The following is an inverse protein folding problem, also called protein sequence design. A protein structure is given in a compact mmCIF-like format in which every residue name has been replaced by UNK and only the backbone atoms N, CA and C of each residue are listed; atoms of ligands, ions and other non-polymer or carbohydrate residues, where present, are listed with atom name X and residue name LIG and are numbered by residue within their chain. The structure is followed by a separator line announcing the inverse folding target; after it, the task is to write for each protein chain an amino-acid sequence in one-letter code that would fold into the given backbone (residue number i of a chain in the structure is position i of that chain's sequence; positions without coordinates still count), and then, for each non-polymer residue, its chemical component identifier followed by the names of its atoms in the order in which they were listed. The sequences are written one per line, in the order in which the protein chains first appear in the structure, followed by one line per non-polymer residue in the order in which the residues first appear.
data_IF_345831909154
#
_entry.id   IF_345831909154
#
_cell.length_a   1.000
_cell.length_b   1.000
_cell.length_c   1.000
_cell.angle_alpha   90.00
_cell.angle_beta   90.00
_cell.angle_gamma   90.00
#
_symmetry.space_group_name_H-M   'P 1'
#
loop_
_entity.id
_entity.type
_entity.pdbx_description
1 polymer ?
#
# COMPACT_ATOMS: atom_id res chain seq x y z
N UNK A 1 -9.13 -10.07 4.07
CA UNK A 1 -7.68 -9.35 5.56
C UNK A 1 -8.83 -9.34 6.12
N UNK A 2 -7.28 -8.56 7.62
CA UNK A 2 -7.69 -8.57 8.98
C UNK A 2 -8.71 -7.59 9.09
N UNK A 3 -9.84 -7.64 9.77
CA UNK A 3 -11.44 -7.22 10.41
C UNK A 3 -12.19 -6.94 9.35
N UNK A 4 -12.05 -8.04 8.31
CA UNK A 4 -13.31 -8.11 7.19
C UNK A 4 -12.62 -7.45 5.95
N UNK A 5 -11.36 -6.33 5.63
CA UNK A 5 -10.57 -5.73 4.50
C UNK A 5 -10.35 -6.71 3.43
N UNK A 6 -11.53 -6.02 2.33
CA UNK A 6 -10.95 -6.98 1.07
C UNK A 6 -8.89 -6.94 0.90
N UNK A 7 -8.88 -8.30 0.01
CA UNK A 7 -7.49 -8.06 -0.44
C UNK A 7 -7.58 -8.26 -1.97
N UNK A 8 -6.61 -6.91 -3.00
CA UNK A 8 -6.95 -7.22 -3.89
C UNK A 8 -5.48 -8.30 -4.67
N UNK A 9 -6.01 -9.18 -5.47
CA UNK A 9 -5.31 -10.08 -6.25
C UNK A 9 -4.32 -9.59 -7.06
N UNK A 10 -3.83 -10.21 -7.00
CA UNK A 10 -2.31 -9.71 -8.40
C UNK A 10 -2.12 -8.25 -7.72
N UNK A 11 -2.21 -7.74 -6.44
CA UNK A 11 -1.41 -6.38 -6.39
C UNK A 11 -0.04 -7.36 -6.01
N UNK A 12 1.57 -6.44 -5.88
CA UNK A 12 2.53 -6.43 -5.65
C UNK A 12 3.21 -7.19 -4.22
N UNK A 13 2.60 -6.17 -3.62
CA UNK A 13 2.07 -6.56 -2.37
C UNK A 13 0.92 -6.33 -1.17
N UNK A 14 0.34 -7.18 -0.04
CA UNK A 14 -0.56 -6.26 0.65
C UNK A 14 -0.01 -6.53 1.99
N UNK A 15 -0.38 -5.13 2.73
CA UNK A 15 -0.52 -5.00 3.82
C UNK A 15 -1.84 -5.63 4.80
N UNK A 16 -1.75 -5.95 5.90
CA UNK A 16 -2.69 -5.86 6.49
C UNK A 16 -2.06 -5.27 7.77
N UNK A 17 -2.99 -4.19 8.80
CA UNK A 17 -2.71 -3.47 9.99
C UNK A 17 -3.84 -2.90 10.48
N UNK A 18 -3.14 -2.99 12.04
CA UNK A 18 -3.86 -2.18 12.80
C UNK A 18 -3.83 -0.84 12.48
N UNK A 19 -4.94 -0.07 12.89
CA UNK A 19 -4.59 1.64 13.24
C UNK A 19 -4.23 2.16 14.40
N UNK A 20 -3.05 1.97 14.51
CA UNK A 20 -2.36 2.73 15.79
C UNK A 20 -2.50 4.26 16.17
N UNK A 21 -2.57 4.82 14.98
CA UNK A 21 -2.43 6.43 15.47
C UNK A 21 -2.87 7.18 14.18
N UNK A 22 -3.50 8.20 14.76
CA UNK A 22 -4.22 9.22 13.60
C UNK A 22 -3.73 10.62 13.59
N UNK A 23 -3.31 11.51 12.95
CA UNK A 23 -2.81 12.98 12.94
C UNK A 23 -3.51 14.14 12.32
N UNK A 24 -4.40 14.58 12.51
CA UNK A 24 -5.40 15.59 11.53
C UNK A 24 -4.40 16.54 11.28
N UNK A 25 -3.94 17.03 9.55
CA UNK A 25 -3.14 17.74 9.39
C UNK A 25 -3.81 18.51 8.13
N UNK A 26 -3.86 19.61 8.41
CA UNK A 26 -5.10 20.21 7.60
C UNK A 26 -6.52 19.74 7.17
N UNK A 27 -6.48 19.32 5.71
CA UNK A 27 -7.42 18.72 4.86
C UNK A 27 -7.41 17.47 4.61
N UNK A 28 -6.13 16.86 5.52
CA UNK A 28 -6.01 15.44 5.51
C UNK A 28 -5.98 14.49 6.38
N UNK A 29 -5.91 13.60 7.07
CA UNK A 29 -5.14 12.54 8.19
C UNK A 29 -4.38 11.83 7.75
N UNK A 30 -3.69 11.49 8.34
CA UNK A 30 -1.68 10.59 8.57
C UNK A 30 -2.17 9.63 9.43
N UNK A 31 -2.29 8.84 8.77
CA UNK A 31 -2.61 7.66 9.23
C UNK A 31 -1.32 6.28 9.86
N UNK A 32 -1.05 5.96 10.89
CA UNK A 32 0.40 5.45 11.14
C UNK A 32 -0.12 3.83 11.42
N UNK A 33 -0.24 2.97 10.98
CA UNK A 33 -0.49 1.31 10.84
C UNK A 33 0.36 0.54 10.64
N UNK A 34 0.19 -0.25 12.14
CA UNK A 34 1.11 -1.60 12.70
C UNK A 34 1.24 -2.45 11.80
N UNK A 35 1.68 -2.74 11.33
CA UNK A 35 1.96 -4.53 10.39
C UNK A 35 1.43 -5.71 11.17
N UNK A 36 0.26 -6.15 10.87
CA UNK A 36 0.04 -7.28 11.59
C UNK A 36 0.67 -8.62 10.60
N UNK A 37 0.11 -8.56 9.23
CA UNK A 37 0.77 -9.05 7.94
C UNK A 37 0.90 -8.54 7.15
N UNK A 38 1.82 -9.42 6.23
CA UNK A 38 2.26 -9.10 4.85
C UNK A 38 2.85 -9.80 3.70
N UNK A 39 2.52 -10.06 2.90
CA UNK A 39 2.62 -10.89 1.39
C UNK A 39 2.93 -9.62 0.32
N UNK A 40 3.97 -10.56 -0.45
CA UNK A 40 4.85 -10.06 -1.09
C UNK A 40 4.58 -10.81 -2.33
N UNK A 41 4.74 -10.52 -4.05
CA UNK A 41 4.65 -11.15 -4.69
C UNK A 41 6.26 -11.02 -5.48
N UNK A 42 7.10 -11.91 -5.48
CA UNK A 42 8.28 -12.18 -6.23
C UNK A 42 8.32 -11.92 -7.61
N UNK A 43 9.09 -11.19 -8.18
CA UNK A 43 8.97 -10.69 -9.34
C UNK A 43 8.32 -9.74 -9.98
N UNK A 44 7.20 -9.31 -9.21
CA UNK A 44 6.04 -7.81 -9.49
C UNK A 44 6.84 -7.10 -9.88
N UNK A 45 7.19 -6.25 -10.98
CA UNK A 45 7.26 -4.88 -11.36
C UNK A 45 5.89 -4.20 -10.50
N UNK A 46 6.51 -2.82 -9.97
CA UNK A 46 5.65 -1.88 -9.13
C UNK A 46 4.77 -1.36 -10.37
N UNK A 47 4.10 -0.90 -9.81
CA UNK A 47 3.13 0.40 -10.66
C UNK A 47 3.79 1.56 -10.20
N UNK A 48 4.46 2.57 -10.99
CA UNK A 48 4.58 3.90 -11.14
C UNK A 48 3.68 5.16 -11.26
N UNK A 49 3.07 5.94 -10.79
CA UNK A 49 2.81 6.91 -10.98
C UNK A 49 3.10 8.41 -11.17
N UNK A 50 3.69 9.14 -11.80
CA UNK A 50 4.21 10.90 -12.05
C UNK A 50 3.61 11.54 -12.78
N UNK A 51 3.72 13.14 -12.28
CA UNK A 51 3.07 13.36 -14.07
C UNK A 51 1.17 13.29 -14.22
N UNK A 52 0.92 12.71 -13.36
CA UNK A 52 -0.70 12.21 -14.05
C UNK A 52 -0.70 11.18 -14.81
N UNK A 53 0.26 10.26 -14.94
CA UNK A 53 0.64 9.11 -15.70
C UNK A 53 1.31 8.25 -15.40
N UNK A 54 0.56 7.08 -15.88
CA UNK A 54 1.73 5.73 -15.23
C UNK A 54 2.09 5.23 -15.75
N UNK A 55 3.90 4.61 -15.43
CA UNK A 55 5.19 4.30 -15.51
C UNK A 55 5.08 3.17 -15.08
N UNK A 56 5.99 1.74 -15.61
CA UNK A 56 6.87 0.53 -15.41
C UNK A 56 7.92 1.49 -15.11
N UNK A 57 8.81 0.47 -14.24
CA UNK A 57 10.22 0.37 -13.85
C UNK A 57 10.84 -0.03 -15.08
N UNK A 58 12.07 0.80 -15.33
CA UNK A 58 12.91 0.40 -16.28
C UNK A 58 14.32 -0.42 -15.41
N UNK A 59 14.79 -1.15 -16.20
CA UNK A 59 16.26 -1.68 -16.17
C UNK A 59 17.65 -0.60 -15.57
N UNK A 60 18.23 -0.23 -14.76
CA UNK A 60 19.39 0.69 -14.48
C UNK A 60 20.21 -0.27 -15.27
#
# INVERSE_FOLDING_TARGET
GAGGAPLLHGAAATFECFNRSRYEEGDHVIFVGEVERCTRREGASPLLFHGGRYYTEHPL
#
